data_IF_190650568598
#
_entry.id   IF_190650568598
#
_cell.length_a   1.000
_cell.length_b   1.000
_cell.length_c   1.000
_cell.angle_alpha   90.00
_cell.angle_beta   90.00
_cell.angle_gamma   90.00
#
_symmetry.space_group_name_H-M   'P 1'
#
loop_
_entity.id
_entity.type
_entity.pdbx_description
1 polymer ?
#
# COMPACT_ATOMS: atom_id res chain seq x y z
N UNK A 1 24.61 -33.08 25.00
CA UNK A 1 23.32 -32.56 25.35
C UNK A 1 23.33 -31.51 25.14
N UNK A 2 24.63 -30.74 26.35
CA UNK A 2 24.86 -29.46 26.54
C UNK A 2 25.65 -28.26 25.07
N UNK A 3 26.25 -28.92 23.71
CA UNK A 3 26.63 -28.27 22.78
C UNK A 3 25.46 -27.99 21.87
N UNK A 4 24.58 -28.35 21.96
CA UNK A 4 23.19 -27.85 20.93
C UNK A 4 22.06 -27.51 21.73
N UNK A 5 22.37 -26.98 23.13
CA UNK A 5 21.81 -25.84 23.57
C UNK A 5 22.44 -24.52 22.96
N UNK A 6 24.16 -24.50 23.67
CA UNK A 6 24.26 -23.23 23.44
C UNK A 6 24.66 -23.10 21.69
N UNK A 7 24.53 -23.83 21.13
CA UNK A 7 24.71 -22.97 19.43
C UNK A 7 23.21 -22.53 19.11
N UNK A 8 21.88 -22.76 19.33
CA UNK A 8 20.46 -22.48 19.66
C UNK A 8 21.00 -21.28 20.32
N UNK A 9 20.90 -21.02 21.87
CA UNK A 9 21.28 -19.87 22.20
C UNK A 9 21.79 -18.69 21.65
N UNK A 10 22.80 -18.85 20.94
CA UNK A 10 24.23 -18.05 20.35
C UNK A 10 23.29 -17.68 18.98
N UNK A 11 23.13 -18.61 17.90
CA UNK A 11 21.88 -18.28 17.06
C UNK A 11 21.20 -17.50 17.08
N UNK A 12 20.09 -17.62 18.03
CA UNK A 12 18.61 -16.77 18.37
C UNK A 12 19.07 -15.24 19.17
N UNK A 13 20.22 -15.30 19.87
CA UNK A 13 20.88 -14.12 20.19
C UNK A 13 21.25 -13.12 19.57
N UNK A 14 21.86 -14.05 18.13
CA UNK A 14 22.44 -13.17 16.77
C UNK A 14 21.35 -12.49 16.39
N UNK A 15 20.42 -13.34 15.92
CA UNK A 15 19.58 -12.77 15.03
C UNK A 15 18.25 -12.12 15.55
N UNK A 16 17.95 -11.99 17.05
CA UNK A 16 17.52 -11.33 17.52
C UNK A 16 18.05 -9.55 17.80
N UNK A 17 19.47 -9.76 17.74
CA UNK A 17 20.24 -8.46 17.92
C UNK A 17 20.60 -7.75 16.66
N UNK A 18 20.55 -8.72 15.48
CA UNK A 18 20.85 -8.08 14.09
C UNK A 18 19.45 -7.93 13.82
N UNK A 19 18.48 -8.09 14.23
CA UNK A 19 16.65 -7.78 13.79
C UNK A 19 16.77 -6.45 14.41
N UNK A 20 17.65 -6.13 15.97
CA UNK A 20 16.94 -4.77 16.52
C UNK A 20 18.22 -3.91 16.13
N UNK A 21 19.40 -4.08 14.91
CA UNK A 21 20.21 -3.08 14.60
C UNK A 21 19.17 -2.97 13.43
N UNK A 22 18.87 -3.95 12.57
CA UNK A 22 17.97 -3.57 11.49
C UNK A 22 17.07 -2.38 11.50
N UNK A 23 16.43 -2.56 12.74
CA UNK A 23 15.21 -1.29 12.60
C UNK A 23 16.07 -0.38 13.56
N UNK A 24 16.90 -0.34 14.16
CA UNK A 24 17.45 0.59 14.51
C UNK A 24 18.44 1.81 13.53
N UNK A 25 18.83 0.75 12.31
CA UNK A 25 19.64 1.59 11.47
C UNK A 25 18.22 2.18 10.85
N UNK A 26 17.49 1.35 10.18
CA UNK A 26 16.29 1.91 9.47
C UNK A 26 15.31 2.91 10.08
N UNK A 27 15.13 3.26 12.01
CA UNK A 27 14.62 4.33 12.44
C UNK A 27 15.58 5.56 11.96
N UNK A 28 17.46 5.52 11.93
CA UNK A 28 18.17 6.61 11.73
C UNK A 28 17.82 6.90 10.59
N UNK A 29 17.59 6.20 9.06
CA UNK A 29 17.83 6.46 7.86
C UNK A 29 15.90 7.41 7.50
N UNK A 30 14.99 6.72 8.76
CA UNK A 30 13.65 7.81 8.30
C UNK A 30 14.13 8.81 9.09
N UNK A 31 14.69 8.94 10.37
CA UNK A 31 15.16 10.45 10.87
C UNK A 31 15.83 11.25 10.34
N UNK A 32 16.83 10.82 9.47
CA UNK A 32 17.74 12.04 8.61
C UNK A 32 17.08 12.21 7.64
N UNK A 33 16.18 11.64 6.63
CA UNK A 33 15.07 11.98 5.40
C UNK A 33 13.81 12.92 6.29
N UNK A 34 13.48 13.12 7.51
CA UNK A 34 12.83 13.83 8.14
C UNK A 34 13.28 14.87 8.10
N UNK A 35 14.92 14.91 8.38
CA UNK A 35 15.51 16.31 9.03
C UNK A 35 15.82 17.16 7.14
N UNK A 36 16.37 16.29 6.39
CA UNK A 36 15.98 16.52 4.75
C UNK A 36 14.53 17.41 4.18
N UNK A 37 13.37 17.19 4.88
CA UNK A 37 12.32 17.70 4.44
C UNK A 37 12.02 19.56 4.52
N UNK A 38 13.17 19.62 5.37
CA UNK A 38 13.16 21.41 5.64
C UNK A 38 13.58 21.87 4.93
N UNK A 39 14.38 21.68 3.24
CA UNK A 39 14.36 22.10 2.49
C UNK A 39 13.19 22.19 1.51
N UNK A 40 12.19 22.70 1.85
CA UNK A 40 11.14 22.44 0.87
C UNK A 40 10.88 23.62 -0.71
N UNK A 41 11.61 24.36 -0.54
CA UNK A 41 12.25 24.92 -2.00
C UNK A 41 12.98 24.10 -2.79
N UNK A 42 13.62 22.66 -2.37
CA UNK A 42 14.15 22.14 -3.58
C UNK A 42 12.98 20.54 -3.91
N UNK A 43 12.73 20.15 -2.44
CA UNK A 43 11.75 19.21 -2.70
C UNK A 43 10.51 19.31 -3.12
N UNK A 44 9.90 20.09 -3.13
CA UNK A 44 8.66 20.61 -3.47
C UNK A 44 8.72 20.46 -5.04
N UNK A 45 9.46 20.95 -5.86
CA UNK A 45 9.10 20.72 -7.90
C UNK A 45 9.53 19.13 -7.75
N UNK A 46 10.26 18.41 -7.03
CA UNK A 46 10.58 17.16 -7.68
C UNK A 46 9.45 16.33 -6.80
N UNK A 47 8.64 16.66 -5.78
CA UNK A 47 7.94 16.34 -5.14
C UNK A 47 6.66 16.25 -6.26
N UNK A 48 6.16 17.18 -7.12
CA UNK A 48 5.16 17.45 -8.10
C UNK A 48 5.74 16.42 -9.05
N UNK A 49 6.91 16.92 -9.67
CA UNK A 49 6.98 15.36 -10.90
C UNK A 49 7.07 14.06 -10.51
N UNK A 50 7.20 13.45 -9.56
CA UNK A 50 7.17 11.80 -8.70
C UNK A 50 5.46 11.96 -8.94
N UNK A 51 4.92 12.96 -8.21
CA UNK A 51 3.37 12.73 -7.88
C UNK A 51 2.60 12.71 -9.57
N UNK A 52 3.38 13.39 -10.37
CA UNK A 52 2.69 13.31 -11.68
C UNK A 52 3.46 11.54 -12.66
N UNK A 53 4.26 11.51 -12.03
CA UNK A 53 5.20 10.16 -12.98
C UNK A 53 4.27 9.16 -12.24
N UNK A 54 3.97 9.13 -10.80
CA UNK A 54 3.56 7.85 -10.38
C UNK A 54 2.17 7.99 -10.61
N UNK A 55 1.23 9.45 -10.55
CA UNK A 55 -0.11 9.12 -10.85
C UNK A 55 -0.38 8.69 -11.87
N UNK A 56 0.27 9.67 -13.37
CA UNK A 56 -0.27 9.29 -14.61
C UNK A 56 0.17 8.32 -14.94
N UNK A 57 1.11 7.67 -14.49
CA UNK A 57 1.82 6.20 -14.93
C UNK A 57 0.97 4.94 -14.09
N UNK A 58 0.33 4.94 -13.33
CA UNK A 58 -0.63 4.24 -12.93
C UNK A 58 -2.03 4.27 -13.34
N UNK A 59 -2.26 5.65 -13.95
CA UNK A 59 -3.74 5.71 -14.21
C UNK A 59 -4.66 4.19 -15.18
N UNK A 60 -3.97 4.26 -16.03
CA UNK A 60 -4.14 2.83 -17.12
C UNK A 60 -4.59 1.56 -16.07
N UNK A 61 -3.84 0.83 -15.58
CA UNK A 61 -4.39 -0.06 -13.83
C UNK A 61 -5.08 0.00 -13.18
N UNK A 62 -5.34 1.29 -13.09
CA UNK A 62 -6.23 1.48 -11.26
C UNK A 62 -7.80 2.20 -12.14
N UNK A 63 -7.49 2.25 -13.44
CA UNK A 63 -9.19 2.54 -13.98
C UNK A 63 -9.47 1.17 -14.63
N UNK A 64 -8.15 0.10 -15.03
CA UNK A 64 -8.54 -1.31 -15.41
C UNK A 64 -9.28 -2.10 -14.11
N UNK A 65 -8.33 -1.92 -12.89
CA UNK A 65 -8.80 -2.58 -11.86
C UNK A 65 -9.97 -2.20 -11.34
N UNK A 66 -10.37 -1.21 -11.32
CA UNK A 66 -11.36 -0.66 -10.35
C UNK A 66 -12.58 -0.54 -11.28
N UNK A 67 -12.62 -0.87 -12.43
CA UNK A 67 -13.80 -0.95 -13.48
C UNK A 67 -14.33 -2.26 -13.22
N UNK A 68 -13.28 -3.12 -13.13
CA UNK A 68 -13.82 -4.77 -13.42
C UNK A 68 -14.26 -4.74 -11.48
N UNK A 69 -13.70 -4.86 -10.31
CA UNK A 69 -13.91 -4.69 -9.21
C UNK A 69 -15.67 -3.89 -9.18
N UNK A 70 -15.49 -2.74 -9.59
CA UNK A 70 -16.69 -2.09 -9.49
C UNK A 70 -18.25 -2.78 -10.16
N UNK A 71 -17.60 -3.34 -11.29
CA UNK A 71 -18.49 -4.32 -11.90
C UNK A 71 -19.01 -5.23 -11.06
N UNK A 72 -18.32 -6.15 -10.54
CA UNK A 72 -18.12 -7.78 -9.69
C UNK A 72 -19.36 -7.18 -8.43
N UNK A 73 -18.89 -6.32 -7.45
CA UNK A 73 -19.54 -5.73 -6.33
C UNK A 73 -21.07 -5.44 -7.11
N UNK A 74 -21.25 -4.35 -8.01
CA UNK A 74 -22.50 -4.23 -8.45
C UNK A 74 -23.10 -5.64 -8.83
N UNK A 75 -22.91 -6.04 -9.75
CA UNK A 75 -23.42 -7.60 -10.20
C UNK A 75 -23.54 -8.64 -9.19
N UNK A 76 -23.00 -8.41 -7.59
CA UNK A 76 -22.73 -9.36 -6.59
C UNK A 76 -24.56 -8.69 -5.63
N UNK A 77 -24.33 -7.30 -5.77
CA UNK A 77 -25.39 -6.51 -5.00
C UNK A 77 -26.84 -6.59 -5.58
N UNK A 78 -26.55 -6.74 -7.20
CA UNK A 78 -27.75 -7.28 -7.41
C UNK A 78 -28.75 -8.49 -7.49
N UNK A 79 -28.06 -9.38 -7.29
CA UNK A 79 -28.16 -10.72 -6.93
C UNK A 79 -28.47 -10.86 -5.24
N UNK A 80 -27.84 -10.10 -4.30
CA UNK A 80 -28.26 -10.27 -2.64
C UNK A 80 -29.30 -9.26 -2.48
N UNK A 81 -30.02 -8.34 -3.57
CA UNK A 81 -31.26 -7.81 -3.33
C UNK A 81 -32.20 -8.29 -4.41
N UNK A 82 -32.06 -9.23 -4.68
CA UNK A 82 -33.39 -9.51 -5.54
C UNK A 82 -34.82 -9.98 -4.97
N UNK A 83 -35.82 -9.37 -5.03
CA UNK A 83 -36.83 -9.52 -4.49
C UNK A 83 -37.66 -8.61 -3.42
N UNK A 84 -36.94 -7.77 -3.07
CA UNK A 84 -37.38 -7.46 -1.38
C UNK A 84 -37.19 -5.69 -1.24
N UNK A 85 -36.11 -4.84 -2.64
CA UNK A 85 -35.56 -4.16 -1.83
C UNK A 85 -35.29 -3.10 -3.42
N UNK A 86 -36.39 -2.04 -3.56
CA UNK A 86 -35.92 -1.26 -4.96
C UNK A 86 -34.56 -0.99 -6.08
N UNK A 87 -34.70 -1.12 -6.64
CA UNK A 87 -32.95 -1.17 -7.78
C UNK A 87 -32.18 -0.06 -7.46
N UNK A 88 -32.88 1.50 -7.15
CA UNK A 88 -32.04 2.39 -7.07
C UNK A 88 -31.68 2.52 -5.46
N UNK A 89 -31.69 1.55 -4.58
CA UNK A 89 -31.03 1.26 -3.05
C UNK A 89 -30.27 0.57 -3.22
N UNK A 90 -29.80 -0.61 -4.28
CA UNK A 90 -28.63 -1.46 -4.81
C UNK A 90 -27.83 -0.25 -4.74
N UNK A 91 -28.10 0.94 -6.18
CA UNK A 91 -27.31 1.37 -6.83
C UNK A 91 -26.52 2.24 -5.87
N UNK A 92 -27.47 3.23 -4.56
CA UNK A 92 -26.51 3.78 -3.68
C UNK A 92 -25.96 3.22 -2.78
N UNK A 93 -26.38 1.66 -2.34
CA UNK A 93 -25.39 1.64 -1.31
C UNK A 93 -24.14 0.67 -2.28
N UNK A 94 -23.74 0.22 -3.50
CA UNK A 94 -22.78 0.19 -4.10
C UNK A 94 -21.95 1.48 -4.15
N UNK A 95 -22.20 2.82 -4.85
CA UNK A 95 -21.74 3.42 -4.68
C UNK A 95 -21.35 4.37 -3.29
N UNK A 96 -22.02 4.05 -2.52
CA UNK A 96 -21.50 4.66 -0.75
C UNK A 96 -20.35 3.41 -0.45
N UNK A 97 -20.44 2.64 -0.60
CA UNK A 97 -19.13 1.43 -0.18
C UNK A 97 -17.83 1.23 -1.13
N UNK A 98 -18.11 1.59 -2.38
CA UNK A 98 -17.06 1.86 -3.33
C UNK A 98 -16.20 2.84 -3.30
N UNK A 99 -17.32 4.20 -2.67
CA UNK A 99 -16.77 5.65 -2.42
C UNK A 99 -15.97 5.78 -1.04
N UNK A 100 -16.30 4.94 0.19
CA UNK A 100 -15.85 5.14 1.22
C UNK A 100 -14.78 3.79 1.92
N UNK A 101 -15.30 2.89 1.14
CA UNK A 101 -13.95 1.62 1.87
C UNK A 101 -13.14 1.31 0.72
N UNK A 102 -13.64 0.59 -0.47
CA UNK A 102 -13.19 0.08 -1.56
C UNK A 102 -12.75 0.63 -2.03
N UNK A 103 -12.81 2.00 -3.01
CA UNK A 103 -12.11 3.09 -3.43
C UNK A 103 -10.50 3.34 -3.07
N UNK A 104 -10.82 4.10 -1.68
CA UNK A 104 -9.21 3.86 -1.65
C UNK A 104 -8.54 2.76 -0.98
N UNK A 105 -9.09 1.76 -0.50
CA UNK A 105 -8.24 0.50 -0.27
C UNK A 105 -7.83 -0.21 -1.88
N UNK A 106 -8.60 -0.05 -2.66
CA UNK A 106 -8.00 -0.67 -4.23
C UNK A 106 -7.17 0.39 -4.66
N UNK A 107 -7.21 1.57 -5.19
CA UNK A 107 -5.88 2.34 -5.16
C UNK A 107 -4.90 2.28 -4.42
N UNK A 108 -5.08 2.43 -3.01
CA UNK A 108 -3.77 2.15 -1.99
C UNK A 108 -3.30 0.82 -2.64
N UNK A 109 -3.47 -0.03 -2.41
CA UNK A 109 -3.21 -1.55 -2.44
C UNK A 109 -2.50 -1.51 -4.34
N UNK A 110 -3.33 -0.99 -4.83
CA UNK A 110 -2.17 -1.18 -6.28
C UNK A 110 -1.21 -0.45 -6.58
N UNK A 111 -1.08 0.76 -5.93
CA UNK A 111 -0.46 1.78 -6.14
C UNK A 111 1.00 1.72 -5.07
N UNK A 112 0.74 0.85 -4.00
CA UNK A 112 1.64 -0.19 -2.93
C UNK A 112 2.85 -0.98 -3.77
N UNK A 113 1.72 -1.60 -4.74
CA UNK A 113 2.30 -2.90 -5.27
C UNK A 113 3.30 -2.15 -6.50
N UNK A 114 2.52 -1.30 -7.16
CA UNK A 114 3.35 -0.76 -8.92
C UNK A 114 4.46 0.14 -8.16
N UNK A 115 4.39 0.87 -7.44
CA UNK A 115 5.43 1.82 -7.08
C UNK A 115 5.83 1.66 -6.58
N UNK A 116 5.91 0.46 -5.09
CA UNK A 116 6.85 -0.07 -3.96
C UNK A 116 8.32 -0.83 -4.85
N UNK A 117 7.49 -1.65 -6.13
CA UNK A 117 8.11 -2.94 -6.51
C UNK A 117 9.01 -1.65 -7.70
N UNK A 118 9.03 -0.57 -8.13
CA UNK A 118 9.36 0.06 -8.67
C UNK A 118 11.06 0.64 -8.08
N UNK A 119 10.66 1.26 -6.73
CA UNK A 119 11.18 1.51 -5.78
C UNK A 119 12.28 0.83 -5.23
N UNK A 120 11.96 -0.20 -5.35
CA UNK A 120 12.72 -1.57 -4.77
C UNK A 120 13.54 -1.70 -5.93
N UNK A 121 13.45 -1.67 -6.75
CA UNK A 121 13.74 -2.02 -8.06
C UNK A 121 15.21 -1.07 -8.44
N UNK A 122 14.79 0.58 -8.08
CA UNK A 122 15.53 1.34 -8.37
C UNK A 122 16.25 2.00 -6.96
N UNK A 123 16.29 1.53 -6.51
CA UNK A 123 17.17 1.58 -5.05
C UNK A 123 18.18 0.02 -4.83
N UNK A 124 17.44 -0.96 -5.19
CA UNK A 124 18.12 -2.00 -5.14
C UNK A 124 19.39 -2.40 -6.28
#
# INVERSE_FOLDING_TARGET
MSSIVQQIQHRTGRVTLDALAAVGRFGGLVGEMGRGLAEVRIWLPRTLDEAHNIGVGSLFIVLLISSFAGGVTALQAGYQFTGNIPIYVVGSLVTESIVLELGPVLVGLILAGRIGARYAAELG
#
